data_IF_498319860053
#
_entry.id   IF_498319860053
#
_cell.length_a   1.000
_cell.length_b   1.000
_cell.length_c   1.000
_cell.angle_alpha   90.00
_cell.angle_beta   90.00
_cell.angle_gamma   90.00
#
_symmetry.space_group_name_H-M   'P 1'
#
loop_
_entity.id
_entity.type
_entity.pdbx_description
1 polymer ?
#
# COMPACT_ATOMS: atom_id res chain seq x y z
N UNK A 1 48.88 -61.55 23.69
CA UNK A 1 47.70 -60.61 24.63
C UNK A 1 48.00 -59.44 24.71
N UNK A 2 48.21 -58.46 23.38
CA UNK A 2 47.13 -57.95 23.05
C UNK A 2 46.20 -56.99 24.11
N UNK A 3 46.65 -56.25 24.19
CA UNK A 3 45.89 -54.93 24.26
C UNK A 3 45.70 -53.86 23.85
N UNK A 4 44.89 -53.86 22.88
CA UNK A 4 44.87 -52.28 21.55
C UNK A 4 43.78 -51.79 21.95
N UNK A 5 44.39 -50.55 22.95
CA UNK A 5 43.82 -49.60 23.08
C UNK A 5 43.36 -48.43 22.22
N UNK A 6 42.11 -48.74 21.48
CA UNK A 6 41.41 -48.09 20.11
C UNK A 6 40.87 -46.97 20.51
N UNK A 7 41.16 -45.50 20.63
CA UNK A 7 39.46 -44.71 19.92
C UNK A 7 40.29 -43.50 20.33
N UNK A 8 40.01 -42.32 19.04
CA UNK A 8 40.57 -41.02 19.62
C UNK A 8 39.72 -39.50 19.93
N UNK A 9 39.62 -38.80 20.95
CA UNK A 9 39.18 -37.37 20.50
C UNK A 9 40.12 -36.40 20.79
N UNK A 10 41.07 -35.73 20.50
CA UNK A 10 41.33 -34.50 20.14
C UNK A 10 40.25 -33.21 19.65
N UNK A 11 39.37 -33.25 20.44
CA UNK A 11 38.62 -32.15 20.48
C UNK A 11 38.81 -30.81 19.69
N UNK A 12 38.79 -30.39 19.00
CA UNK A 12 39.18 -29.09 18.56
C UNK A 12 38.31 -27.89 18.90
N UNK A 13 38.80 -27.61 19.81
CA UNK A 13 38.06 -26.58 20.49
C UNK A 13 37.87 -25.34 19.19
N UNK A 14 36.52 -25.48 18.89
CA UNK A 14 36.34 -24.33 17.65
C UNK A 14 36.36 -22.68 18.68
N UNK A 15 36.86 -22.17 18.28
CA UNK A 15 36.62 -20.99 19.04
C UNK A 15 35.42 -20.05 18.44
N UNK A 16 34.33 -20.07 18.86
CA UNK A 16 33.09 -19.67 18.88
C UNK A 16 33.61 -17.97 19.08
N UNK A 17 33.54 -17.61 17.68
CA UNK A 17 34.04 -16.21 17.82
C UNK A 17 32.46 -15.74 18.10
N UNK A 18 32.03 -14.46 18.40
CA UNK A 18 30.69 -13.64 18.49
C UNK A 18 30.21 -13.76 16.91
N UNK A 19 28.94 -14.47 17.40
CA UNK A 19 27.88 -14.02 16.48
C UNK A 19 27.57 -12.85 16.12
N UNK A 20 28.16 -12.55 15.06
CA UNK A 20 27.80 -10.95 14.59
C UNK A 20 26.65 -10.99 13.60
N UNK A 21 25.36 -11.73 13.93
CA UNK A 21 24.30 -11.86 13.23
C UNK A 21 22.96 -11.29 13.79
N UNK A 22 22.73 -10.59 14.78
CA UNK A 22 22.06 -9.65 15.34
C UNK A 22 21.60 -8.29 14.83
N UNK A 23 21.15 -8.16 13.65
CA UNK A 23 21.37 -6.79 13.68
C UNK A 23 20.66 -5.75 14.75
N UNK A 24 21.60 -5.02 15.16
CA UNK A 24 21.75 -3.91 16.44
C UNK A 24 20.05 -3.61 15.53
N UNK A 25 18.99 -3.83 17.02
CA UNK A 25 18.05 -3.29 16.92
C UNK A 25 18.32 -1.63 17.30
N UNK A 26 18.16 -0.54 16.59
CA UNK A 26 18.31 0.92 16.27
C UNK A 26 17.26 0.99 17.34
N UNK A 27 17.68 1.54 18.63
CA UNK A 27 16.83 1.43 19.67
C UNK A 27 16.45 3.30 19.46
N UNK A 28 14.61 2.68 18.66
CA UNK A 28 14.44 4.13 18.37
C UNK A 28 13.71 4.91 19.59
N UNK A 29 14.53 6.24 19.48
CA UNK A 29 14.75 7.35 20.31
C UNK A 29 13.16 7.58 20.00
N UNK A 30 12.27 7.18 21.05
CA UNK A 30 11.37 7.95 21.17
C UNK A 30 11.30 9.57 21.65
N UNK A 31 11.63 10.18 20.56
CA UNK A 31 11.19 11.31 20.63
C UNK A 31 9.37 11.66 20.91
N UNK A 32 9.36 12.54 21.87
CA UNK A 32 8.00 12.83 22.70
C UNK A 32 6.83 12.74 21.36
N UNK A 33 6.02 12.59 21.18
CA UNK A 33 5.11 12.04 20.24
C UNK A 33 4.22 13.53 20.64
N UNK A 34 4.19 14.58 20.30
CA UNK A 34 4.05 15.90 19.82
C UNK A 34 2.35 15.34 19.84
N UNK A 35 1.17 15.62 20.35
CA UNK A 35 -0.17 15.25 20.45
C UNK A 35 -0.84 15.49 18.72
N UNK A 36 -0.13 14.44 17.95
CA UNK A 36 -0.46 14.70 16.28
C UNK A 36 -1.71 14.48 15.74
N UNK A 37 -2.49 13.97 16.75
CA UNK A 37 -3.84 13.40 16.29
C UNK A 37 -4.66 14.53 16.88
N UNK A 38 -4.59 15.53 17.92
CA UNK A 38 -5.11 16.73 17.77
C UNK A 38 -4.38 17.60 16.98
N UNK A 39 -3.76 17.51 16.42
CA UNK A 39 -3.35 18.99 15.42
C UNK A 39 -4.27 18.38 13.93
N UNK A 40 -3.56 16.77 13.84
CA UNK A 40 -4.34 16.27 12.76
C UNK A 40 -5.91 16.88 12.33
N UNK A 41 -6.73 16.57 13.67
CA UNK A 41 -8.40 17.01 13.17
C UNK A 41 -8.39 18.51 13.32
N UNK A 42 -7.09 19.45 13.71
CA UNK A 42 -7.62 20.58 13.24
C UNK A 42 -7.41 21.68 12.03
N UNK A 43 -6.08 20.68 10.95
CA UNK A 43 -5.77 21.12 9.92
C UNK A 43 -6.67 20.59 8.66
N UNK A 44 -7.53 19.33 9.25
CA UNK A 44 -8.42 18.93 8.55
C UNK A 44 -9.47 19.69 8.58
N UNK A 45 -9.80 19.90 9.48
CA UNK A 45 -11.22 21.47 9.64
C UNK A 45 -10.40 22.55 9.00
N UNK A 46 -9.31 22.82 9.28
CA UNK A 46 -8.96 24.00 8.63
C UNK A 46 -9.11 24.15 7.32
N UNK A 47 -8.37 22.97 6.44
CA UNK A 47 -8.53 22.71 4.92
C UNK A 47 -9.80 22.58 4.59
N UNK A 48 -10.72 21.80 5.18
CA UNK A 48 -12.69 22.17 4.76
C UNK A 48 -12.72 23.25 4.73
N UNK A 49 -12.44 24.14 5.63
CA UNK A 49 -12.88 25.26 6.10
C UNK A 49 -12.15 26.07 5.07
N UNK A 50 -11.00 26.65 4.57
CA UNK A 50 -10.32 27.29 3.70
C UNK A 50 -10.70 26.70 2.47
N UNK A 51 -11.19 25.46 2.18
CA UNK A 51 -11.47 25.05 0.44
C UNK A 51 -12.97 25.44 0.32
N UNK A 52 -13.86 26.16 1.17
CA UNK A 52 -15.28 26.32 0.99
C UNK A 52 -15.72 28.09 0.26
N UNK A 53 -16.19 28.17 -0.73
CA UNK A 53 -16.25 29.54 -1.02
C UNK A 53 -16.86 30.65 0.21
N UNK A 54 -17.54 30.34 0.75
CA UNK A 54 -18.51 30.89 2.35
C UNK A 54 -16.98 31.75 3.02
N UNK A 55 -15.53 30.93 2.71
CA UNK A 55 -14.75 31.15 3.33
C UNK A 55 -14.17 32.63 2.86
N UNK A 56 -14.12 32.77 0.98
CA UNK A 56 -13.62 33.88 0.69
C UNK A 56 -14.41 34.60 0.86
N UNK A 57 -16.27 34.75 0.26
CA UNK A 57 -16.98 35.69 0.91
C UNK A 57 -17.27 36.71 2.35
N UNK A 58 -17.45 35.77 3.19
CA UNK A 58 -16.46 36.17 4.16
C UNK A 58 -15.21 36.88 4.77
N UNK A 59 -14.24 36.76 4.29
CA UNK A 59 -12.86 37.54 4.04
C UNK A 59 -12.87 38.73 3.03
N UNK A 60 -13.72 39.17 2.16
CA UNK A 60 -14.29 40.10 1.33
C UNK A 60 -14.83 40.94 1.89
N UNK A 61 -15.71 40.49 2.57
CA UNK A 61 -16.99 41.28 3.41
C UNK A 61 -15.84 41.50 4.39
N UNK A 62 -15.21 41.91 5.11
CA UNK A 62 -14.15 41.72 6.24
C UNK A 62 -13.05 43.08 6.12
N UNK A 63 -12.54 42.49 4.35
CA UNK A 63 -11.73 43.81 3.77
C UNK A 63 -12.42 45.27 3.69
N UNK A 64 -13.70 44.64 3.44
CA UNK A 64 -14.70 45.80 2.69
C UNK A 64 -15.13 46.68 3.72
N UNK A 65 -15.43 46.04 4.70
CA UNK A 65 -16.13 46.60 6.14
C UNK A 65 -15.12 47.35 6.56
N UNK A 66 -13.58 46.50 6.84
CA UNK A 66 -12.50 47.28 7.34
C UNK A 66 -11.84 48.76 6.49
N UNK A 67 -11.80 48.75 5.27
CA UNK A 67 -11.80 49.68 4.70
C UNK A 67 -12.92 50.79 5.10
N UNK A 68 -14.48 50.37 4.65
CA UNK A 68 -15.17 51.37 4.88
C UNK A 68 -14.97 52.24 6.00
N UNK A 69 -14.57 51.25 8.01
CA UNK A 69 -14.42 51.65 8.73
C UNK A 69 -13.56 53.22 8.70
N UNK A 70 -12.44 52.72 8.10
CA UNK A 70 -11.41 53.59 7.81
C UNK A 70 -11.38 54.72 7.44
N UNK A 71 -12.03 54.83 6.16
CA UNK A 71 -12.70 55.80 5.32
C UNK A 71 -13.77 56.69 5.67
N UNK A 72 -14.74 56.11 6.49
CA UNK A 72 -15.34 56.77 7.18
C UNK A 72 -14.99 57.74 7.82
N UNK A 73 -13.86 57.52 9.17
CA UNK A 73 -13.13 57.86 9.74
C UNK A 73 -13.87 58.39 10.70
N UNK A 74 -15.32 57.57 11.59
CA UNK A 74 -16.44 58.07 12.80
C UNK A 74 -15.93 58.97 13.24
N UNK A 75 -14.88 59.33 13.83
CA UNK A 75 -13.99 60.35 15.04
C UNK A 75 -13.34 61.27 14.21
N UNK A 76 -12.65 61.61 12.67
CA UNK A 76 -11.62 62.36 12.69
C UNK A 76 -10.23 61.72 13.17
N UNK A 77 -10.50 60.87 14.18
CA UNK A 77 -8.98 59.95 14.12
C UNK A 77 -9.17 58.76 13.03
N UNK A 78 -7.92 58.88 12.01
CA UNK A 78 -8.13 57.95 10.81
C UNK A 78 -6.56 56.48 11.18
N UNK A 79 -7.73 55.41 12.20
CA UNK A 79 -6.97 54.89 12.61
C UNK A 79 -5.76 54.04 11.45
N UNK A 80 -6.42 54.02 10.23
CA UNK A 80 -5.51 53.42 9.16
C UNK A 80 -5.37 54.03 7.99
N UNK A 81 -4.84 55.43 7.71
CA UNK A 81 -5.03 56.08 6.86
C UNK A 81 -4.07 55.33 5.58
N UNK A 82 -4.64 55.25 4.17
CA UNK A 82 -3.88 55.08 3.16
C UNK A 82 -1.90 55.04 3.04
N UNK A 83 -1.27 53.98 3.03
CA UNK A 83 -1.96 52.48 2.42
C UNK A 83 -2.31 51.36 3.16
N UNK A 84 -3.31 51.86 4.04
CA UNK A 84 -3.97 50.45 5.23
C UNK A 84 -2.64 49.78 5.57
N UNK A 85 -1.67 50.18 6.64
CA UNK A 85 -0.31 49.79 7.35
C UNK A 85 -0.65 47.90 7.65
N UNK A 86 -1.98 48.47 8.80
CA UNK A 86 -2.28 47.79 10.14
C UNK A 86 -3.13 46.89 9.20
N UNK A 87 -3.58 46.55 8.39
CA UNK A 87 -4.42 45.63 7.57
C UNK A 87 -2.95 44.61 6.91
N UNK A 88 -2.49 45.38 6.33
CA UNK A 88 -0.96 44.90 5.84
C UNK A 88 -0.20 44.22 6.83
N UNK A 89 0.05 44.72 8.21
CA UNK A 89 0.60 44.10 8.87
C UNK A 89 0.10 42.66 9.50
N UNK A 90 -1.54 42.51 9.64
CA UNK A 90 -2.00 41.37 9.82
C UNK A 90 -2.14 40.15 8.70
N UNK A 91 -1.98 40.65 7.32
CA UNK A 91 -1.96 39.48 6.75
C UNK A 91 -0.60 39.28 6.47
N UNK A 92 0.46 39.87 6.58
CA UNK A 92 1.74 39.15 6.60
C UNK A 92 1.96 38.45 7.75
N UNK A 93 1.25 38.93 9.19
CA UNK A 93 1.38 37.56 9.75
C UNK A 93 0.24 36.85 9.79
N UNK A 94 -0.62 36.80 8.96
CA UNK A 94 -2.06 35.50 8.88
C UNK A 94 -0.76 34.18 7.96
N UNK A 95 -0.17 35.16 7.09
CA UNK A 95 0.82 34.50 5.92
C UNK A 95 1.74 33.65 6.71
N UNK A 96 2.21 34.17 8.02
CA UNK A 96 3.78 33.96 8.55
C UNK A 96 3.32 32.38 9.37
N UNK A 97 2.21 32.86 10.39
CA UNK A 97 1.72 31.84 10.92
C UNK A 97 0.81 30.42 10.18
N UNK A 98 0.49 30.75 8.88
CA UNK A 98 0.04 29.72 8.25
C UNK A 98 1.06 29.05 8.10
N UNK A 99 2.20 29.31 7.49
CA UNK A 99 3.21 28.68 6.75
C UNK A 99 3.47 26.81 7.43
N UNK A 100 3.76 27.30 8.98
CA UNK A 100 3.99 26.27 10.14
C UNK A 100 2.88 25.54 9.81
N UNK A 101 2.06 25.54 9.94
CA UNK A 101 0.57 25.03 10.14
C UNK A 101 0.54 24.03 9.17
N UNK A 102 0.75 24.75 7.64
CA UNK A 102 0.37 24.07 6.38
C UNK A 102 1.94 23.07 6.56
N UNK A 103 2.83 23.37 6.43
CA UNK A 103 4.14 22.20 6.58
C UNK A 103 3.72 21.49 7.56
N UNK A 104 3.25 21.33 8.84
CA UNK A 104 2.84 20.07 9.41
C UNK A 104 1.80 19.50 8.83
N UNK A 105 0.78 19.97 8.14
CA UNK A 105 -0.40 19.50 8.03
C UNK A 105 -0.08 18.88 6.58
N UNK A 106 0.90 18.99 5.74
CA UNK A 106 1.67 18.38 4.68
C UNK A 106 2.51 17.06 5.06
N UNK A 107 3.71 17.10 6.22
CA UNK A 107 4.05 16.11 6.66
C UNK A 107 2.90 14.72 6.71
N UNK A 108 2.11 15.21 7.51
CA UNK A 108 1.10 13.91 7.83
C UNK A 108 0.18 13.67 6.59
N UNK A 109 0.24 14.45 5.66
CA UNK A 109 -0.28 13.59 4.49
C UNK A 109 0.79 13.08 3.65
N UNK A 110 1.79 13.15 3.76
CA UNK A 110 3.04 12.77 3.19
C UNK A 110 2.99 11.37 3.86
N UNK A 111 3.09 11.69 5.17
CA UNK A 111 3.20 10.12 6.25
C UNK A 111 2.13 9.27 5.56
N UNK A 112 0.67 9.24 5.48
CA UNK A 112 -0.55 8.83 5.23
C UNK A 112 -0.67 7.98 3.94
N UNK A 113 0.23 9.12 2.60
CA UNK A 113 0.75 8.78 1.42
C UNK A 113 1.31 7.34 1.08
N UNK A 114 2.29 7.40 2.25
CA UNK A 114 3.58 6.20 2.22
C UNK A 114 2.88 5.31 2.47
N UNK A 115 2.26 5.57 3.62
CA UNK A 115 1.80 4.00 4.48
C UNK A 115 0.42 3.29 3.16
N UNK A 116 -0.08 4.49 2.42
CA UNK A 116 -1.36 3.91 1.31
C UNK A 116 -0.11 3.65 0.28
N UNK A 117 0.55 3.66 0.23
CA UNK A 117 1.72 3.17 -1.03
C UNK A 117 2.16 2.09 -0.54
N UNK A 118 2.52 1.90 0.53
CA UNK A 118 3.16 0.43 0.91
C UNK A 118 1.83 -0.79 0.75
N UNK A 119 0.79 -0.17 1.55
CA UNK A 119 -0.04 -1.32 1.71
C UNK A 119 -1.05 -1.54 -0.18
N UNK A 120 -0.85 -0.66 -1.05
CA UNK A 120 -1.01 -0.43 -2.57
C UNK A 120 0.03 -2.00 -3.04
N UNK A 121 1.52 -1.38 -2.45
CA UNK A 121 2.38 -2.40 -3.14
C UNK A 121 1.96 -3.83 -2.57
N UNK A 122 2.15 -4.13 -1.36
CA UNK A 122 1.94 -5.30 -0.61
C UNK A 122 0.28 -6.12 -1.22
N UNK A 123 -0.32 -5.22 -1.66
CA UNK A 123 -1.76 -5.74 -2.36
C UNK A 123 -1.55 -6.27 -4.02
N UNK A 124 -0.65 -5.47 -4.49
CA UNK A 124 -0.28 -5.76 -5.87
C UNK A 124 0.51 -7.08 -6.13
N UNK A 125 1.66 -7.32 -5.15
CA UNK A 125 2.47 -8.19 -4.61
C UNK A 125 2.02 -9.55 -4.87
N UNK A 126 0.63 -9.45 -3.83
CA UNK A 126 -0.49 -10.69 -3.33
C UNK A 126 -1.40 -10.87 -4.82
N UNK A 127 -1.39 -9.85 -5.13
CA UNK A 127 -2.66 -10.16 -6.68
C UNK A 127 -1.92 -10.88 -7.85
N UNK A 128 -0.09 -10.13 -7.99
CA UNK A 128 0.34 -11.08 -9.07
C UNK A 128 0.45 -12.38 -8.54
N UNK A 129 0.87 -12.66 -7.54
CA UNK A 129 1.05 -14.09 -6.59
C UNK A 129 -0.68 -14.92 -6.90
N UNK A 130 -1.38 -14.29 -6.63
CA UNK A 130 -3.15 -14.75 -6.87
C UNK A 130 -3.03 -15.15 -8.08
N UNK A 131 -2.39 -14.62 -9.33
CA UNK A 131 -3.08 -14.43 -10.64
C UNK A 131 -1.81 -15.61 -11.08
N UNK A 132 -0.57 -15.88 -10.90
CA UNK A 132 0.38 -16.93 -11.13
C UNK A 132 -0.29 -17.98 -10.58
N UNK A 133 -0.92 -18.28 -9.85
CA UNK A 133 -1.35 -19.13 -8.87
C UNK A 133 -2.47 -20.22 -9.58
N UNK A 134 -2.96 -18.87 -9.51
CA UNK A 134 -5.04 -19.44 -10.50
C UNK A 134 -4.24 -19.54 -12.37
N UNK A 135 -3.08 -19.02 -13.16
CA UNK A 135 -2.61 -19.33 -14.00
C UNK A 135 -2.23 -21.03 -13.92
N UNK A 136 -1.38 -21.27 -13.37
CA UNK A 136 -0.50 -22.44 -12.80
C UNK A 136 -1.98 -23.38 -12.77
N UNK A 137 -2.58 -23.23 -11.57
CA UNK A 137 -3.57 -24.61 -11.37
C UNK A 137 -4.81 -24.52 -12.68
N UNK A 138 -5.22 -23.34 -13.87
CA UNK A 138 -5.89 -23.27 -14.77
C UNK A 138 -4.82 -24.64 -16.00
N UNK A 139 -3.47 -24.47 -15.80
CA UNK A 139 -2.76 -25.06 -16.95
C UNK A 139 -2.70 -26.77 -16.03
N UNK A 140 -2.69 -26.67 -15.26
CA UNK A 140 -3.12 -28.39 -14.61
C UNK A 140 -4.10 -28.32 -15.13
N UNK A 141 -5.55 -28.16 -14.56
CA UNK A 141 -7.09 -28.62 -14.81
C UNK A 141 -6.87 -28.75 -16.51
N UNK A 142 -6.17 -28.10 -17.53
CA UNK A 142 -6.38 -28.39 -18.94
C UNK A 142 -5.46 -28.94 -19.53
N UNK A 143 -4.54 -29.79 -18.36
CA UNK A 143 -3.54 -30.91 -18.76
C UNK A 143 -4.89 -32.17 -18.66
N UNK A 144 -4.95 -31.96 -17.27
CA UNK A 144 -5.57 -33.21 -16.86
C UNK A 144 -7.12 -33.95 -17.54
N UNK A 145 -7.79 -32.66 -18.30
CA UNK A 145 -8.76 -32.47 -18.94
C UNK A 145 -8.50 -33.15 -20.71
N UNK A 146 -7.09 -32.56 -20.86
CA UNK A 146 -7.04 -33.43 -22.12
C UNK A 146 -6.82 -34.58 -22.43
N UNK A 147 -5.85 -35.15 -20.71
CA UNK A 147 -5.47 -36.76 -20.64
C UNK A 147 -6.76 -37.80 -20.47
N UNK A 148 -7.98 -37.49 -19.70
CA UNK A 148 -8.82 -37.72 -19.65
C UNK A 148 -9.81 -37.85 -21.21
N UNK A 149 -9.90 -36.87 -22.08
CA UNK A 149 -10.73 -37.14 -23.01
C UNK A 149 -9.63 -37.72 -23.88
N UNK A 150 -8.63 -37.97 -23.73
CA UNK A 150 -7.37 -38.74 -24.79
C UNK A 150 -7.76 -40.03 -24.35
N UNK A 151 -7.80 -40.75 -23.23
CA UNK A 151 -8.26 -41.65 -22.38
C UNK A 151 -9.54 -42.65 -23.28
N UNK A 152 -10.60 -41.47 -22.95
CA UNK A 152 -12.01 -42.16 -23.61
C UNK A 152 -11.73 -42.44 -24.65
N UNK A 153 -11.50 -41.04 -25.90
CA UNK A 153 -11.59 -42.06 -26.92
C UNK A 153 -10.68 -43.04 -27.95
N UNK A 154 -9.51 -43.28 -26.99
CA UNK A 154 -8.90 -44.40 -27.15
C UNK A 154 -9.64 -45.39 -26.54
N UNK A 155 -10.26 -45.43 -25.69
CA UNK A 155 -11.37 -46.37 -25.22
C UNK A 155 -12.44 -46.60 -26.60
N UNK A 156 -12.86 -45.62 -27.03
CA UNK A 156 -13.92 -45.68 -27.59
C UNK A 156 -13.74 -46.29 -29.41
N UNK A 157 -12.77 -45.91 -29.71
CA UNK A 157 -11.67 -46.39 -30.66
C UNK A 157 -11.16 -47.99 -30.58
N UNK A 158 -11.04 -48.32 -29.60
CA UNK A 158 -10.84 -49.70 -29.39
C UNK A 158 -11.74 -51.10 -29.15
N UNK A 159 -13.27 -50.09 -28.58
CA UNK A 159 -14.25 -50.87 -28.98
C UNK A 159 -15.11 -50.82 -30.10
N UNK A 160 -15.12 -49.82 -31.00
CA UNK A 160 -15.53 -49.87 -32.29
C UNK A 160 -14.87 -50.65 -33.06
N UNK A 161 -13.56 -51.48 -32.68
CA UNK A 161 -12.65 -51.72 -33.90
C UNK A 161 -12.87 -53.62 -32.97
N UNK A 162 -13.06 -53.80 -31.70
CA UNK A 162 -13.58 -54.89 -30.98
C UNK A 162 -15.03 -55.57 -31.54
N UNK A 163 -15.70 -54.29 -31.75
CA UNK A 163 -17.52 -54.59 -32.11
C UNK A 163 -16.96 -55.18 -33.93
N UNK A 164 -16.42 -54.32 -34.32
CA UNK A 164 -16.38 -54.29 -36.08
C UNK A 164 -15.79 -56.18 -36.10
N UNK A 165 -14.18 -56.70 -35.59
CA UNK A 165 -13.95 -57.71 -35.58
C UNK A 165 -15.18 -58.68 -35.52
N UNK A 166 -15.62 -58.97 -33.76
CA UNK A 166 -17.34 -59.83 -33.53
C UNK A 166 -18.14 -59.36 -34.47
N UNK A 167 -18.56 -58.64 -35.43
CA UNK A 167 -19.42 -58.27 -36.96
C UNK A 167 -18.80 -59.60 -37.94
N UNK A 168 -17.54 -59.36 -38.07
CA UNK A 168 -16.61 -59.82 -39.34
C UNK A 168 -16.62 -60.99 -38.56
N UNK A 169 -16.84 -61.68 -37.46
CA UNK A 169 -16.83 -63.46 -37.19
C UNK A 169 -17.83 -63.67 -37.50
N UNK A 170 -19.16 -63.56 -36.96
CA UNK A 170 -20.48 -63.43 -37.32
C UNK A 170 -20.74 -63.50 -38.48
N UNK A 171 -19.89 -62.85 -39.43
CA UNK A 171 -20.40 -63.24 -41.09
C UNK A 171 -19.62 -64.17 -41.61
N UNK A 172 -18.44 -64.72 -41.35
CA UNK A 172 -17.38 -65.65 -41.83
C UNK A 172 -18.38 -66.78 -41.07
N UNK A 173 -19.00 -67.92 -42.28
CA UNK A 173 -19.36 -69.09 -42.16
C UNK A 173 -18.01 -69.97 -41.43
N UNK A 174 -18.39 -70.48 -40.47
CA UNK A 174 -17.02 -71.63 -40.75
C UNK A 174 -17.04 -73.10 -41.61
N UNK A 175 -16.95 -72.77 -42.59
CA UNK A 175 -16.20 -73.77 -43.28
C UNK A 175 -15.26 -74.68 -43.09
N UNK A 176 -15.38 -75.72 -43.08
CA UNK A 176 -14.36 -76.45 -42.69
C UNK A 176 -13.04 -77.15 -43.63
#
# INVERSE_FOLDING_TARGET
MTERTDRPTRRRESARGPKLDQPAELRTRRLPQIDADAFGVFAERFARFMGTAKFLMWMTVFVILWVAWNLIGVFGLRYDPYPFILLNLFFSTQASYAAPLILLAQNRQDDRDRVALESDRARDERALADTEFLTREVASLRLATRDAATRDFVRSELRNLLDELEQRSLIAPRDS
#
